data_IF_253917447818
#
_entry.id   IF_253917447818
#
_cell.length_a   1.000
_cell.length_b   1.000
_cell.length_c   1.000
_cell.angle_alpha   90.00
_cell.angle_beta   90.00
_cell.angle_gamma   90.00
#
_symmetry.space_group_name_H-M   'P 1'
#
loop_
_entity.id
_entity.type
_entity.pdbx_description
1 polymer ?
#
# COMPACT_ATOMS: atom_id res chain seq x y z
N UNK A 1 -16.18 -27.63 23.31
CA UNK A 1 -15.71 -28.38 23.78
C UNK A 1 -13.98 -28.34 22.49
N UNK A 2 -12.66 -28.06 23.07
CA UNK A 2 -11.80 -27.81 22.03
C UNK A 2 -11.15 -29.49 22.58
N UNK A 3 -10.65 -30.13 20.76
CA UNK A 3 -10.50 -31.22 20.65
C UNK A 3 -8.55 -31.09 20.44
N UNK A 4 -8.14 -31.38 21.92
CA UNK A 4 -6.83 -31.81 21.62
C UNK A 4 -5.80 -32.44 20.40
N UNK A 5 -5.20 -32.32 19.54
CA UNK A 5 -4.28 -32.97 18.74
C UNK A 5 -3.31 -33.58 19.19
N UNK A 6 -3.20 -34.92 19.09
CA UNK A 6 -1.91 -35.64 19.69
C UNK A 6 -1.12 -35.07 18.71
N UNK A 7 0.06 -35.57 19.82
CA UNK A 7 1.84 -35.36 19.52
C UNK A 7 2.60 -35.53 18.17
N UNK A 8 1.89 -36.67 17.83
CA UNK A 8 2.37 -37.60 16.32
C UNK A 8 1.52 -36.90 15.13
N UNK A 9 0.70 -35.81 15.13
CA UNK A 9 0.12 -34.97 14.02
C UNK A 9 1.26 -34.08 13.39
N UNK A 10 1.60 -34.98 12.45
CA UNK A 10 2.86 -34.24 11.22
C UNK A 10 2.30 -32.84 10.65
N UNK A 11 2.60 -31.65 11.35
CA UNK A 11 2.27 -30.49 10.79
C UNK A 11 2.88 -30.12 9.50
N UNK A 12 3.37 -31.40 8.83
CA UNK A 12 3.76 -31.14 7.23
C UNK A 12 2.42 -30.27 6.26
N UNK A 13 1.48 -30.62 6.48
CA UNK A 13 0.30 -30.05 5.90
C UNK A 13 -0.02 -28.73 6.05
N UNK A 14 0.84 -28.31 6.97
CA UNK A 14 0.27 -26.44 6.89
C UNK A 14 0.70 -25.50 5.60
N UNK A 15 0.61 -24.72 4.74
CA UNK A 15 0.92 -24.03 3.86
C UNK A 15 1.65 -23.10 3.89
N UNK A 16 2.79 -23.25 3.71
CA UNK A 16 4.05 -22.46 4.32
C UNK A 16 3.58 -20.93 3.72
N UNK A 17 3.87 -19.81 4.74
CA UNK A 17 3.71 -18.37 4.55
C UNK A 17 4.13 -17.93 3.26
N UNK A 18 3.04 -17.77 1.96
CA UNK A 18 3.38 -17.25 0.85
C UNK A 18 4.26 -16.24 1.13
N UNK A 19 5.93 -15.80 0.86
CA UNK A 19 6.12 -14.24 0.85
C UNK A 19 5.53 -13.37 0.10
N UNK A 20 5.25 -12.05 0.68
CA UNK A 20 4.50 -11.30 -0.32
C UNK A 20 5.90 -10.80 -0.84
N UNK A 21 5.22 -10.31 -2.25
CA UNK A 21 5.92 -9.61 -3.14
C UNK A 21 6.78 -8.57 -2.20
N UNK A 22 8.17 -7.89 -2.25
CA UNK A 22 8.93 -6.90 -1.92
C UNK A 22 7.89 -5.48 -2.53
N UNK A 23 7.90 -4.89 -1.19
CA UNK A 23 7.48 -3.37 -1.25
C UNK A 23 8.12 -2.49 -1.81
N UNK A 24 7.37 -1.58 -2.99
CA UNK A 24 7.96 -1.22 -4.07
C UNK A 24 8.67 0.69 -3.17
N UNK A 25 9.69 0.92 -3.28
CA UNK A 25 10.56 2.26 -2.06
C UNK A 25 9.42 3.00 -2.17
N UNK A 26 9.21 4.52 -2.03
CA UNK A 26 8.78 5.77 -2.00
C UNK A 26 9.13 6.59 -3.47
N UNK A 27 10.40 6.34 -3.75
CA UNK A 27 11.54 6.72 -4.90
C UNK A 27 10.93 6.48 -6.19
N UNK A 28 10.70 4.90 -6.57
CA UNK A 28 10.10 4.49 -7.21
C UNK A 28 8.98 5.01 -7.69
N UNK A 29 7.58 5.66 -6.44
CA UNK A 29 6.43 6.22 -6.58
C UNK A 29 6.92 8.24 -7.29
N UNK A 30 7.61 8.50 -7.05
CA UNK A 30 8.22 9.68 -6.83
C UNK A 30 8.85 9.65 -8.51
N UNK A 31 9.50 8.36 -9.52
CA UNK A 31 10.22 8.50 -10.36
C UNK A 31 8.77 8.45 -11.98
N UNK A 32 7.88 7.84 -10.72
CA UNK A 32 7.38 7.06 -11.96
C UNK A 32 6.17 8.06 -12.58
N UNK A 33 5.54 9.13 -12.13
CA UNK A 33 5.03 9.82 -11.91
C UNK A 33 5.21 11.26 -11.76
N UNK A 34 4.50 11.92 -13.28
CA UNK A 34 5.27 13.54 -13.40
C UNK A 34 5.00 14.29 -12.79
N UNK A 35 3.85 14.28 -11.65
CA UNK A 35 3.43 14.64 -10.57
C UNK A 35 3.54 14.48 -9.48
N UNK A 36 4.18 15.10 -8.32
CA UNK A 36 4.71 15.20 -7.47
C UNK A 36 2.92 14.30 -6.50
N UNK A 37 2.25 14.80 -6.37
CA UNK A 37 0.87 15.04 -5.92
C UNK A 37 0.30 13.11 -6.64
N UNK A 38 0.86 13.20 -8.07
CA UNK A 38 0.13 11.90 -8.23
C UNK A 38 0.73 10.73 -7.70
N UNK A 39 2.19 10.88 -7.27
CA UNK A 39 3.28 10.25 -6.66
C UNK A 39 3.35 9.40 -5.00
N UNK A 40 2.42 11.05 -4.64
CA UNK A 40 2.05 11.09 -2.97
C UNK A 40 0.99 10.20 -2.64
N UNK A 41 0.15 10.15 -4.19
CA UNK A 41 -1.34 9.95 -3.58
C UNK A 41 -1.54 8.42 -3.82
N UNK A 42 -0.44 7.53 -5.07
CA UNK A 42 -0.17 6.10 -5.35
C UNK A 42 0.84 5.68 -4.59
N UNK A 43 1.69 6.47 -3.92
CA UNK A 43 1.75 5.82 -2.63
C UNK A 43 1.30 5.34 -1.64
N UNK A 44 0.26 5.75 -1.27
CA UNK A 44 -0.67 6.05 -0.27
C UNK A 44 -1.64 4.74 -0.66
N UNK A 45 -2.26 4.76 -1.95
CA UNK A 45 -3.37 3.65 -2.53
C UNK A 45 -2.68 2.34 -2.79
N UNK A 46 -1.17 2.57 -2.89
CA UNK A 46 -0.94 0.96 -2.56
C UNK A 46 -0.65 0.21 -1.52
N UNK A 47 -1.34 1.22 -0.58
CA UNK A 47 -1.49 0.10 1.00
C UNK A 47 -0.28 -0.25 1.47
N UNK A 48 0.50 -0.13 0.99
CA UNK A 48 2.40 -0.57 1.80
C UNK A 48 2.47 1.04 2.77
N UNK A 49 1.95 2.10 2.73
CA UNK A 49 2.30 3.69 3.00
C UNK A 49 1.28 4.01 3.92
N UNK A 50 1.57 4.56 5.07
CA UNK A 50 1.08 5.52 5.90
C UNK A 50 1.27 6.85 5.40
N UNK A 51 0.02 7.66 5.57
CA UNK A 51 0.12 9.40 5.37
C UNK A 51 1.29 9.79 6.13
N UNK A 52 1.80 9.27 7.20
CA UNK A 52 2.84 9.74 8.09
C UNK A 52 4.24 9.49 7.12
N UNK A 53 4.67 8.12 6.40
CA UNK A 53 5.54 7.62 5.50
C UNK A 53 5.62 8.70 4.79
N UNK A 54 5.01 8.97 3.84
CA UNK A 54 4.43 9.55 2.80
C UNK A 54 5.04 11.44 2.67
N UNK A 55 4.60 11.62 3.69
CA UNK A 55 4.45 13.33 4.39
C UNK A 55 6.03 12.97 4.32
N UNK A 56 6.70 12.25 5.16
CA UNK A 56 8.04 12.79 5.28
C UNK A 56 9.07 12.63 4.66
N UNK A 57 8.81 11.04 3.90
CA UNK A 57 9.38 11.36 1.93
C UNK A 57 9.63 12.30 1.43
N UNK A 58 8.32 12.89 1.13
CA UNK A 58 8.30 14.69 0.23
C UNK A 58 8.05 15.02 0.99
N UNK A 59 8.59 15.75 1.92
CA UNK A 59 8.89 16.72 2.85
C UNK A 59 7.32 18.05 3.14
N UNK A 60 6.32 17.35 2.89
CA UNK A 60 4.85 17.99 3.00
C UNK A 60 4.11 18.26 4.10
N UNK A 61 3.03 18.99 4.17
CA UNK A 61 2.28 18.79 5.01
C UNK A 61 1.42 17.68 5.55
N UNK A 62 0.69 16.71 6.13
CA UNK A 62 -0.53 15.99 6.21
C UNK A 62 -2.11 16.42 5.07
N UNK A 63 -2.09 17.75 5.08
CA UNK A 63 -2.93 18.44 4.43
C UNK A 63 -2.89 18.50 2.84
N UNK A 64 -1.09 18.67 2.39
CA UNK A 64 -1.04 18.44 1.22
C UNK A 64 -1.28 17.10 0.73
N UNK A 65 -0.56 15.65 1.36
CA UNK A 65 -1.10 14.11 1.25
C UNK A 65 -2.45 14.28 0.84
N UNK A 66 -3.27 14.43 2.32
CA UNK A 66 -4.67 14.08 1.64
C UNK A 66 -5.50 15.12 0.47
N UNK A 67 -5.12 16.02 0.28
CA UNK A 67 -5.60 16.81 -0.86
C UNK A 67 -5.66 16.19 -2.08
N UNK A 68 -3.86 15.62 -2.51
CA UNK A 68 -3.29 14.68 -3.35
C UNK A 68 -4.42 13.61 -3.45
N UNK A 69 -4.35 12.88 -2.36
CA UNK A 69 -4.97 11.23 -2.18
C UNK A 69 -6.39 11.59 -3.02
N UNK A 70 -7.24 12.75 -2.27
CA UNK A 70 -8.39 12.97 -2.65
C UNK A 70 -8.78 13.09 -4.20
N UNK A 71 -7.82 13.81 -4.94
CA UNK A 71 -7.93 14.14 -6.34
C UNK A 71 -7.09 13.12 -7.09
N UNK A 72 -6.86 12.20 -6.21
CA UNK A 72 -6.40 10.68 -7.60
C UNK A 72 -7.23 9.65 -6.99
N UNK A 73 -8.40 9.89 -6.09
CA UNK A 73 -9.77 9.46 -6.30
C UNK A 73 -10.92 9.68 -7.31
N UNK A 74 -10.57 11.17 -7.30
CA UNK A 74 -11.24 11.54 -8.33
C UNK A 74 -11.14 11.63 -9.59
N UNK A 75 -9.71 11.42 -10.25
CA UNK A 75 -9.26 11.78 -11.15
C UNK A 75 -9.90 10.04 -11.69
N UNK A 76 -9.71 8.75 -10.55
CA UNK A 76 -9.98 7.40 -11.66
C UNK A 76 -11.53 7.15 -11.61
N UNK A 77 -12.14 8.21 -10.92
CA UNK A 77 -13.87 8.07 -11.19
C UNK A 77 -14.28 8.73 -12.60
N UNK A 78 -12.85 9.45 -13.08
CA UNK A 78 -13.18 10.50 -14.49
C UNK A 78 -13.17 9.08 -15.27
N UNK A 79 -11.78 8.67 -15.14
CA UNK A 79 -10.91 7.47 -16.19
C UNK A 79 -12.25 6.24 -16.53
N UNK A 80 -12.59 6.24 -15.40
CA UNK A 80 -13.68 4.51 -15.76
C UNK A 80 -14.98 4.91 -16.02
N UNK A 81 -15.55 6.15 -17.08
CA UNK A 81 -16.84 6.61 -17.65
C UNK A 81 -16.60 6.49 -18.77
N UNK A 82 -15.72 5.66 -19.85
CA UNK A 82 -16.13 5.65 -20.63
C UNK A 82 -15.84 3.88 -20.92
#
# INVERSE_FOLDING_TARGET
>A
MQRKLGPEQSLKDIPRKQKQAPVKPLSYFADRYKSRDEGMAQAFLSGHYTLAQVREYFGVSYATVSRAVKQAKENRNVKCKI
#
